data_IF_522621385047
#
_entry.id   IF_522621385047
#
_cell.length_a   1.000
_cell.length_b   1.000
_cell.length_c   1.000
_cell.angle_alpha   90.00
_cell.angle_beta   90.00
_cell.angle_gamma   90.00
#
_symmetry.space_group_name_H-M   'P 1'
#
loop_
_entity.id
_entity.type
_entity.pdbx_description
1 polymer ?
#
# COMPACT_ATOMS: atom_id res chain seq x y z
N UNK A 1 2.58 -9.29 21.51
CA UNK A 1 1.35 -9.83 20.99
C UNK A 1 1.68 -9.31 19.15
N UNK A 2 1.59 -10.34 18.11
CA UNK A 2 1.88 -10.53 16.76
C UNK A 2 0.84 -9.69 15.60
N UNK A 3 1.19 -9.60 14.60
CA UNK A 3 -0.44 -9.65 13.72
C UNK A 3 0.00 -11.18 12.84
N UNK A 4 -1.56 -11.45 13.17
CA UNK A 4 -1.13 -12.76 11.71
C UNK A 4 -1.12 -12.26 10.26
N UNK A 5 -0.43 -13.02 9.60
CA UNK A 5 0.64 -12.56 8.19
C UNK A 5 0.62 -14.22 7.88
N UNK A 6 0.26 -13.67 6.54
CA UNK A 6 0.38 -14.85 5.38
C UNK A 6 1.98 -13.95 4.57
N UNK A 7 2.99 -14.84 4.64
CA UNK A 7 3.96 -14.55 3.91
C UNK A 7 3.73 -15.53 2.33
N UNK A 8 4.05 -14.83 1.10
CA UNK A 8 3.47 -15.15 -0.42
C UNK A 8 5.20 -15.12 -0.87
N UNK A 9 5.61 -16.23 -0.84
CA UNK A 9 7.10 -15.95 -1.76
C UNK A 9 6.95 -17.16 -3.14
N UNK A 10 8.06 -16.86 -3.95
CA UNK A 10 7.75 -18.22 -5.06
C UNK A 10 8.70 -16.75 -6.34
N UNK A 11 8.61 -17.70 -7.76
CA UNK A 11 8.82 -16.81 -9.06
C UNK A 11 8.08 -15.87 -9.60
N UNK A 12 6.53 -16.62 -9.72
CA UNK A 12 5.43 -15.85 -10.55
C UNK A 12 4.80 -15.77 -9.57
N UNK A 13 3.45 -15.12 -9.86
CA UNK A 13 1.85 -15.49 -9.45
C UNK A 13 1.92 -14.85 -7.74
N UNK A 14 2.80 -14.22 -6.77
CA UNK A 14 2.66 -14.05 -5.87
C UNK A 14 1.70 -12.50 -5.54
N UNK A 15 1.52 -11.88 -6.64
CA UNK A 15 0.93 -10.77 -6.37
C UNK A 15 -0.63 -10.70 -6.12
N UNK A 16 -1.18 -11.63 -7.41
CA UNK A 16 -2.40 -13.09 -7.90
C UNK A 16 -2.99 -13.56 -6.91
N UNK A 17 -1.55 -14.12 -6.43
CA UNK A 17 -2.17 -15.04 -4.86
C UNK A 17 -2.28 -14.07 -3.45
N UNK A 18 -1.73 -13.56 -3.38
CA UNK A 18 -1.50 -12.46 -2.49
C UNK A 18 -3.26 -11.71 -2.25
N UNK A 19 -3.40 -11.10 -3.33
CA UNK A 19 -4.83 -10.42 -3.69
C UNK A 19 -6.06 -11.53 -3.54
N UNK A 20 -5.94 -12.59 -4.31
CA UNK A 20 -6.76 -13.65 -4.19
C UNK A 20 -7.39 -14.23 -2.54
N UNK A 21 -5.98 -14.64 -2.01
CA UNK A 21 -6.32 -14.68 -0.15
C UNK A 21 -7.00 -13.18 0.52
N UNK A 22 -6.32 -12.19 -0.08
CA UNK A 22 -6.86 -11.05 0.90
C UNK A 22 -8.42 -10.72 0.18
N UNK A 23 -8.90 -10.76 -0.76
CA UNK A 23 -10.36 -11.01 -1.39
C UNK A 23 -11.36 -12.63 -0.24
N UNK A 24 -10.63 -13.42 -0.71
CA UNK A 24 -11.39 -14.56 0.34
C UNK A 24 -11.17 -14.32 1.92
N UNK A 25 -10.15 -13.48 2.61
CA UNK A 25 -10.43 -13.44 4.19
C UNK A 25 -11.21 -12.28 4.27
N UNK A 26 -11.07 -11.22 3.35
CA UNK A 26 -12.21 -9.60 3.86
C UNK A 26 -13.63 -10.68 3.43
N UNK A 27 -13.83 -11.54 2.36
CA UNK A 27 -15.03 -12.00 1.82
C UNK A 27 -15.62 -12.47 3.71
N UNK A 28 -14.51 -13.19 4.83
CA UNK A 28 -14.95 -13.70 5.43
C UNK A 28 -15.63 -12.23 6.87
N UNK A 29 -15.86 -11.08 6.84
CA UNK A 29 -15.67 -10.48 7.77
C UNK A 29 -13.93 -10.06 8.19
N UNK A 30 -13.10 -10.60 8.03
CA UNK A 30 -12.13 -9.84 8.62
C UNK A 30 -11.46 -8.71 8.11
N UNK A 31 -10.89 -8.06 9.00
CA UNK A 31 -9.62 -6.57 8.94
C UNK A 31 -8.54 -7.09 8.12
N UNK A 32 -8.46 -6.75 6.55
CA UNK A 32 -7.25 -6.98 6.14
C UNK A 32 -6.44 -6.30 5.75
N UNK A 33 -4.83 -6.29 5.63
CA UNK A 33 -3.48 -5.85 5.16
C UNK A 33 -3.56 -6.36 3.89
N UNK A 34 -3.09 -5.77 2.61
CA UNK A 34 -2.24 -6.36 1.37
C UNK A 34 -1.09 -5.76 1.27
N UNK A 35 -0.33 -6.19 1.29
CA UNK A 35 1.45 -5.49 0.81
C UNK A 35 1.64 -6.27 -0.51
N UNK A 36 1.95 -5.87 -2.10
CA UNK A 36 2.57 -6.01 -3.20
C UNK A 36 3.54 -5.38 -3.36
N UNK A 37 4.19 -5.62 -4.04
CA UNK A 37 5.06 -4.77 -4.96
C UNK A 37 5.46 -5.77 -6.57
N UNK A 38 5.64 -5.03 -7.17
CA UNK A 38 6.10 -3.54 -7.52
C UNK A 38 4.88 -2.63 -7.47
N UNK A 39 4.40 -1.65 -7.67
CA UNK A 39 3.46 -0.49 -7.97
C UNK A 39 3.39 -0.74 -9.53
N UNK A 40 2.02 0.08 -9.99
CA UNK A 40 2.06 0.72 -11.58
C UNK A 40 2.40 1.74 -11.75
N UNK A 41 0.85 2.82 -10.76
CA UNK A 41 0.66 3.99 -10.97
C UNK A 41 1.51 4.60 -10.08
N UNK A 42 0.74 4.07 -8.75
CA UNK A 42 1.54 5.02 -7.47
C UNK A 42 1.47 4.38 -6.19
N UNK A 43 2.69 4.80 -5.57
CA UNK A 43 3.32 3.98 -4.57
C UNK A 43 2.40 3.23 -3.94
N UNK A 44 1.07 4.07 -3.52
CA UNK A 44 -0.05 3.77 -2.44
C UNK A 44 -0.61 2.75 -2.69
N UNK A 45 -0.29 1.57 -4.30
CA UNK A 45 -0.59 0.66 -4.11
C UNK A 45 -0.15 -0.45 -3.66
N UNK A 46 0.93 -0.36 -3.35
CA UNK A 46 1.64 -1.51 -2.66
C UNK A 46 0.89 -1.88 -0.80
N UNK A 47 0.23 -1.10 -0.74
CA UNK A 47 -0.10 -1.19 1.02
C UNK A 47 -2.20 -0.78 1.03
N UNK A 48 -3.01 -1.65 0.62
CA UNK A 48 -3.80 -1.69 0.98
C UNK A 48 -4.49 -1.99 2.08
N UNK A 49 -5.73 -1.43 2.85
CA UNK A 49 -6.42 -1.97 3.98
C UNK A 49 -7.79 -2.33 3.30
N UNK A 50 -8.34 -3.70 3.63
CA UNK A 50 -9.60 -3.72 2.96
C UNK A 50 -10.09 -3.11 1.43
N UNK A 51 -8.55 -3.81 0.75
CA UNK A 51 -8.83 -3.24 -0.52
C UNK A 51 -8.81 -1.64 -1.67
N UNK A 52 -8.49 -0.92 0.23
CA UNK A 52 -8.51 0.65 0.16
C UNK A 52 -7.20 1.16 -0.57
N UNK A 53 -6.93 2.39 -0.63
CA UNK A 53 -5.61 2.65 -0.52
C UNK A 53 -5.06 3.97 0.64
N UNK A 54 -4.22 3.62 1.31
CA UNK A 54 -3.60 4.05 2.29
C UNK A 54 -3.89 5.55 2.02
N UNK A 55 -4.08 6.83 3.21
CA UNK A 55 -4.55 8.01 2.67
C UNK A 55 -3.31 8.45 2.07
N UNK A 56 -3.38 9.56 1.45
CA UNK A 56 -2.43 10.33 0.89
C UNK A 56 -2.11 10.85 1.92
N UNK A 57 -0.59 11.04 2.52
CA UNK A 57 0.26 12.33 3.35
C UNK A 57 -0.16 13.55 2.84
N UNK A 58 -1.12 14.51 3.59
CA UNK A 58 -1.00 15.98 2.93
C UNK A 58 0.42 15.93 3.93
N UNK A 59 1.33 16.09 3.38
CA UNK A 59 2.37 17.05 3.48
C UNK A 59 1.80 18.61 4.04
N UNK A 60 2.11 18.91 5.00
CA UNK A 60 1.78 20.11 5.30
C UNK A 60 2.79 20.70 4.55
N UNK A 61 2.35 21.86 3.82
CA UNK A 61 3.72 22.78 3.19
C UNK A 61 4.21 23.81 4.42
N UNK A 62 5.05 23.36 5.31
CA UNK A 62 5.69 24.28 6.21
C UNK A 62 5.57 26.03 4.82
N UNK A 63 5.17 26.41 5.49
CA UNK A 63 4.93 28.01 4.86
C UNK A 63 6.91 28.68 4.96
N UNK A 64 7.33 28.39 5.44
CA UNK A 64 9.15 29.05 6.06
C UNK A 64 9.35 28.07 4.57
N UNK A 65 9.39 26.93 3.86
CA UNK A 65 10.37 26.67 2.77
C UNK A 65 9.80 27.00 1.52
N UNK A 66 9.09 28.55 0.97
CA UNK A 66 8.96 29.15 -0.28
C UNK A 66 9.72 29.86 -0.83
N UNK A 67 11.15 29.92 -0.08
CA UNK A 67 12.38 30.59 -0.65
C UNK A 67 13.27 30.17 -1.42
N UNK A 68 13.51 29.29 -2.46
CA UNK A 68 14.61 29.76 -3.65
C UNK A 68 14.44 29.05 -4.76
N UNK A 69 13.05 29.23 -5.63
CA UNK A 69 13.50 28.67 -7.11
C UNK A 69 13.74 30.59 -7.90
N UNK A 70 14.47 30.93 -8.01
CA UNK A 70 14.93 32.20 -8.67
C UNK A 70 16.53 31.72 -9.21
N UNK A 71 16.51 31.80 -10.71
CA UNK A 71 18.10 31.74 -11.36
C UNK A 71 18.31 30.29 -11.14
N UNK A 72 18.48 29.46 -11.99
CA UNK A 72 19.90 29.72 -13.10
C UNK A 72 19.61 28.84 -14.66
#
# INVERSE_FOLDING_TARGET
MGVRTIHISGTNGKGSTAAITESILRATGLKTGLYTSPHLLVFRERIQINRSLIEKEMHRVDPKNQRSSGKT
#
